data_IF_964161123801
#
_entry.id   IF_964161123801
#
_cell.length_a   1.000
_cell.length_b   1.000
_cell.length_c   1.000
_cell.angle_alpha   90.00
_cell.angle_beta   90.00
_cell.angle_gamma   90.00
#
_symmetry.space_group_name_H-M   'P 1'
#
loop_
_entity.id
_entity.type
_entity.pdbx_description
1 polymer ?
#
# COMPACT_ATOMS: atom_id res chain seq x y z
N UNK A 1 -2.14 -29.97 9.98
CA UNK A 1 -1.75 -29.22 9.27
C UNK A 1 -2.86 -28.59 8.49
N UNK A 2 -4.00 -28.65 8.46
CA UNK A 2 -4.85 -28.53 7.41
C UNK A 2 -5.15 -26.82 8.79
N UNK A 3 -5.80 -27.05 10.34
CA UNK A 3 -6.28 -26.28 11.01
C UNK A 3 -5.03 -24.97 11.52
N UNK A 4 -3.80 -25.79 11.23
CA UNK A 4 -2.83 -24.66 11.43
C UNK A 4 -2.83 -23.97 10.18
N UNK A 5 -3.12 -24.29 8.98
CA UNK A 5 -3.45 -23.29 8.02
C UNK A 5 -4.26 -22.15 7.79
N UNK A 6 -5.60 -22.76 8.69
CA UNK A 6 -6.61 -21.91 8.98
C UNK A 6 -6.68 -21.12 9.76
N UNK A 7 -5.82 -21.09 10.76
CA UNK A 7 -5.15 -20.15 11.86
C UNK A 7 -4.37 -19.30 11.74
N UNK A 8 -3.59 -19.44 10.24
CA UNK A 8 -2.35 -18.66 9.86
C UNK A 8 -3.25 -18.02 9.46
N UNK A 9 -4.19 -18.47 8.07
CA UNK A 9 -5.42 -17.10 7.22
C UNK A 9 -6.25 -16.26 8.01
N UNK A 10 -6.71 -16.62 9.53
CA UNK A 10 -7.39 -15.63 10.33
C UNK A 10 -8.62 -16.81 10.28
N UNK A 11 -8.71 -17.23 9.77
CA UNK A 11 -9.87 -18.31 9.44
C UNK A 11 -10.45 -18.75 10.72
N UNK A 12 -11.84 -18.33 11.34
CA UNK A 12 -12.06 -19.54 11.89
C UNK A 12 -11.38 -19.87 13.68
N UNK A 13 -10.36 -19.21 13.42
CA UNK A 13 -9.01 -19.47 14.39
C UNK A 13 -9.79 -18.96 16.08
N UNK A 14 -10.58 -18.06 16.61
CA UNK A 14 -11.02 -18.04 17.67
C UNK A 14 -11.86 -19.73 17.54
N UNK A 15 -12.96 -20.22 17.34
CA UNK A 15 -13.28 -20.89 17.40
C UNK A 15 -12.60 -22.70 17.44
N UNK A 16 -11.54 -22.40 16.63
CA UNK A 16 -10.65 -23.70 16.82
C UNK A 16 -9.62 -23.23 18.07
N UNK A 17 -9.61 -22.30 18.79
CA UNK A 17 -8.81 -21.99 20.45
C UNK A 17 -10.22 -22.32 21.34
N UNK A 18 -11.05 -22.21 20.79
CA UNK A 18 -11.97 -22.45 22.24
C UNK A 18 -12.19 -23.96 21.93
N UNK A 19 -12.20 -24.88 21.02
CA UNK A 19 -12.11 -26.00 20.64
C UNK A 19 -11.11 -27.01 21.42
N UNK A 20 -10.66 -26.53 21.48
CA UNK A 20 -9.05 -26.39 22.25
C UNK A 20 -8.99 -26.63 23.20
N UNK A 21 -9.10 -25.43 24.13
CA UNK A 21 -9.31 -24.81 25.35
C UNK A 21 -10.52 -26.36 25.95
N UNK A 22 -11.50 -26.72 25.41
CA UNK A 22 -12.59 -27.46 25.52
C UNK A 22 -12.49 -28.45 25.40
N UNK A 23 -11.23 -29.23 25.06
CA UNK A 23 -11.04 -30.37 24.73
C UNK A 23 -10.35 -31.28 26.32
N UNK A 24 -11.17 -32.61 26.34
CA UNK A 24 -11.24 -33.48 27.60
C UNK A 24 -10.07 -34.32 27.58
N UNK A 25 -10.37 -35.75 27.54
CA UNK A 25 -10.16 -36.84 27.38
C UNK A 25 -10.47 -37.74 26.19
N UNK A 26 -9.66 -38.58 25.73
CA UNK A 26 -10.29 -39.37 24.59
C UNK A 26 -11.49 -39.95 25.02
N UNK A 27 -12.18 -40.05 23.89
CA UNK A 27 -13.41 -40.22 23.56
C UNK A 27 -14.56 -39.89 24.98
N UNK A 28 -14.07 -38.61 25.31
CA UNK A 28 -14.99 -37.83 26.27
C UNK A 28 -15.22 -35.86 25.37
N UNK A 29 -16.54 -36.02 25.91
CA UNK A 29 -17.19 -34.85 24.92
C UNK A 29 -16.60 -33.50 25.67
N UNK A 30 -16.59 -31.74 25.32
CA UNK A 30 -15.67 -30.92 25.45
C UNK A 30 -16.31 -30.58 27.18
N UNK A 31 -15.37 -29.80 27.43
CA UNK A 31 -16.01 -28.92 28.93
C UNK A 31 -15.47 -27.99 28.76
N UNK A 32 -15.97 -26.73 28.57
CA UNK A 32 -15.69 -25.22 28.57
C UNK A 32 -14.60 -24.90 29.97
N UNK A 33 -13.75 -24.51 28.96
CA UNK A 33 -12.13 -23.82 29.86
C UNK A 33 -11.27 -24.85 30.64
N UNK A 34 -11.40 -26.11 30.24
CA UNK A 34 -10.89 -27.25 30.84
C UNK A 34 -9.32 -27.44 30.98
N UNK A 35 -8.92 -26.75 29.56
CA UNK A 35 -7.17 -26.45 29.42
C UNK A 35 -7.21 -24.96 28.53
N UNK A 36 -7.33 -24.16 29.74
CA UNK A 36 -7.21 -23.01 29.22
C UNK A 36 -5.71 -22.58 28.99
N UNK A 37 -4.57 -23.45 29.58
CA UNK A 37 -3.28 -23.74 28.65
C UNK A 37 -3.07 -23.50 27.23
N UNK A 38 -4.15 -24.56 26.94
CA UNK A 38 -3.69 -24.47 25.08
C UNK A 38 -3.58 -23.33 24.45
N UNK A 39 -4.14 -22.33 24.95
CA UNK A 39 -4.35 -20.89 24.54
C UNK A 39 -2.90 -20.16 24.05
N UNK A 40 -1.79 -20.65 25.36
CA UNK A 40 -0.62 -19.87 24.78
C UNK A 40 0.01 -20.83 23.31
N UNK A 41 -0.47 -21.96 22.88
CA UNK A 41 0.30 -22.61 22.09
C UNK A 41 -0.45 -21.57 20.75
N UNK A 42 -1.49 -21.47 20.65
CA UNK A 42 -2.10 -20.70 19.82
C UNK A 42 -1.62 -18.99 19.82
N UNK A 43 -1.38 -17.90 20.60
CA UNK A 43 -1.03 -17.30 20.81
C UNK A 43 0.27 -16.64 20.00
N UNK A 44 1.48 -17.82 21.10
CA UNK A 44 2.34 -17.65 19.85
C UNK A 44 2.53 -17.89 18.80
N UNK A 45 1.72 -18.95 17.91
CA UNK A 45 1.39 -19.76 16.82
C UNK A 45 0.81 -18.37 16.12
N UNK A 46 -0.01 -17.41 16.68
CA UNK A 46 -0.15 -16.48 15.71
C UNK A 46 0.81 -15.21 15.43
N UNK A 47 1.55 -15.12 17.03
CA UNK A 47 2.41 -14.20 16.58
C UNK A 47 3.44 -14.04 15.96
N UNK A 48 4.11 -15.71 16.67
CA UNK A 48 5.75 -16.10 15.39
C UNK A 48 5.32 -16.34 14.72
N UNK A 49 4.53 -16.62 13.79
CA UNK A 49 4.50 -17.50 12.44
C UNK A 49 4.39 -16.70 11.48
N UNK A 50 3.27 -15.89 11.65
CA UNK A 50 2.76 -14.36 10.80
C UNK A 50 4.60 -13.60 10.27
N UNK A 51 4.87 -13.35 11.62
CA UNK A 51 6.05 -12.27 11.53
C UNK A 51 7.48 -13.35 10.52
N UNK A 52 7.59 -14.34 10.55
CA UNK A 52 8.86 -15.30 10.01
C UNK A 52 8.36 -14.99 8.46
N UNK A 53 6.82 -15.70 8.13
CA UNK A 53 6.44 -15.76 7.25
C UNK A 53 6.47 -14.38 6.53
N UNK A 54 6.10 -13.50 6.90
CA UNK A 54 6.20 -12.11 6.37
C UNK A 54 7.69 -11.70 5.84
N UNK A 55 8.66 -12.03 6.63
CA UNK A 55 10.09 -11.54 6.91
C UNK A 55 10.82 -12.40 5.28
N UNK A 56 10.21 -13.54 5.45
CA UNK A 56 10.52 -14.78 4.04
C UNK A 56 10.15 -14.52 3.11
N UNK A 57 8.99 -13.64 3.25
CA UNK A 57 7.89 -13.49 1.86
C UNK A 57 8.64 -11.59 0.75
N UNK A 58 9.11 -11.02 2.36
CA UNK A 58 9.11 -9.90 1.85
C UNK A 58 10.80 -9.93 1.31
N UNK A 59 11.91 -10.56 1.91
CA UNK A 59 12.81 -10.87 1.41
C UNK A 59 13.01 -12.02 0.26
N UNK A 60 12.16 -12.52 -0.54
CA UNK A 60 11.95 -13.25 -1.73
C UNK A 60 11.34 -12.46 -2.79
N UNK A 61 10.85 -11.03 -2.24
CA UNK A 61 10.43 -10.48 -3.39
C UNK A 61 10.70 -9.79 -3.57
N UNK A 62 12.05 -8.94 -2.19
CA UNK A 62 13.07 -7.92 -2.93
C UNK A 62 14.28 -9.03 -3.52
N UNK A 63 14.68 -9.91 -3.52
CA UNK A 63 15.51 -10.51 -4.60
C UNK A 63 14.88 -10.88 -5.75
N UNK A 64 13.71 -11.26 -5.94
CA UNK A 64 13.57 -10.91 -7.15
C UNK A 64 13.35 -10.00 -7.75
N UNK A 65 13.02 -8.64 -7.33
CA UNK A 65 13.06 -6.96 -8.00
C UNK A 65 14.45 -6.86 -7.90
N UNK A 66 15.00 -7.42 -7.44
CA UNK A 66 16.94 -7.08 -7.57
C UNK A 66 17.25 -7.56 -8.20
N UNK A 67 17.20 -9.34 -8.95
CA UNK A 67 17.56 -9.90 -10.03
C UNK A 67 16.62 -9.00 -11.09
N UNK A 68 15.60 -8.74 -11.29
CA UNK A 68 14.65 -8.41 -12.45
C UNK A 68 15.35 -6.83 -12.81
N UNK A 69 15.67 -6.19 -11.91
CA UNK A 69 16.02 -4.94 -11.66
C UNK A 69 17.38 -4.68 -12.49
N UNK A 70 18.74 -5.78 -12.05
CA UNK A 70 19.80 -5.99 -12.78
C UNK A 70 19.95 -6.44 -14.01
N UNK A 71 18.54 -7.60 -14.52
CA UNK A 71 18.51 -8.17 -15.71
C UNK A 71 18.43 -7.32 -16.63
N UNK A 72 17.77 -5.99 -16.28
CA UNK A 72 17.15 -4.74 -17.16
C UNK A 72 18.26 -3.93 -17.49
N UNK A 73 19.61 -4.18 -16.92
CA UNK A 73 20.42 -3.15 -16.83
C UNK A 73 21.80 -3.87 -17.63
N UNK A 74 21.99 -5.26 -17.65
CA UNK A 74 23.20 -6.13 -17.89
C UNK A 74 23.10 -5.62 -20.19
N UNK A 75 22.31 -4.82 -20.11
CA UNK A 75 22.61 -5.11 -21.63
C UNK A 75 23.73 -3.64 -22.42
N UNK A 76 24.62 -3.30 -20.92
CA UNK A 76 25.26 -2.58 -21.55
C UNK A 76 26.79 -1.71 -20.44
N UNK A 77 27.93 -1.19 -20.75
CA UNK A 77 28.73 -0.66 -20.11
C UNK A 77 28.02 0.88 -18.88
N UNK A 78 26.77 0.94 -19.24
CA UNK A 78 26.13 2.14 -18.84
C UNK A 78 25.96 2.10 -17.41
N UNK A 79 25.52 3.01 -16.49
CA UNK A 79 25.53 3.30 -15.21
C UNK A 79 23.63 3.42 -15.38
N UNK A 80 22.88 2.90 -14.73
CA UNK A 80 21.32 3.33 -14.37
C UNK A 80 21.70 5.24 -14.11
N UNK A 81 22.27 5.85 -13.90
CA UNK A 81 22.05 7.55 -13.93
C UNK A 81 22.07 7.81 -15.19
N UNK A 82 22.76 7.23 -16.00
CA UNK A 82 23.36 7.54 -17.27
C UNK A 82 22.22 7.24 -18.45
N UNK A 83 21.63 5.85 -18.10
CA UNK A 83 20.52 5.45 -19.10
C UNK A 83 19.60 6.29 -18.93
N UNK A 84 18.47 6.52 -17.15
CA UNK A 84 17.68 7.59 -17.35
C UNK A 84 18.10 8.93 -18.18
N UNK A 85 19.35 9.58 -17.53
CA UNK A 85 19.48 10.76 -18.57
C UNK A 85 19.12 10.87 -19.69
N UNK A 86 20.01 9.60 -20.28
CA UNK A 86 19.65 9.50 -22.01
C UNK A 86 18.35 9.56 -22.24
N UNK A 87 17.63 8.53 -21.76
CA UNK A 87 15.90 8.27 -21.75
C UNK A 87 15.62 9.72 -21.80
N UNK A 88 15.61 10.75 -20.73
CA UNK A 88 14.98 12.08 -20.13
C UNK A 88 15.17 12.90 -21.72
N UNK A 89 16.83 12.77 -22.12
CA UNK A 89 17.06 13.80 -23.17
C UNK A 89 16.80 13.35 -24.27
N UNK A 90 16.63 12.07 -24.82
CA UNK A 90 15.55 11.56 -26.14
C UNK A 90 14.36 12.10 -25.98
N UNK A 91 13.74 11.31 -24.94
CA UNK A 91 12.08 11.62 -24.46
C UNK A 91 11.68 12.65 -24.58
N UNK A 92 12.35 14.17 -23.88
CA UNK A 92 11.75 15.55 -23.53
C UNK A 92 11.09 15.97 -24.98
N UNK A 93 10.36 16.48 -24.30
CA UNK A 93 9.31 17.63 -25.52
C UNK A 93 9.00 18.98 -24.86
N UNK A 94 9.22 19.60 -25.45
CA UNK A 94 8.86 20.99 -24.88
C UNK A 94 7.17 21.12 -23.92
N UNK A 95 7.57 21.66 -23.18
CA UNK A 95 6.16 22.40 -22.77
C UNK A 95 5.08 23.16 -23.31
N UNK A 96 3.93 22.85 -23.71
CA UNK A 96 3.35 23.54 -24.28
C UNK A 96 2.27 24.30 -23.40
N UNK A 97 2.77 25.90 -23.52
CA UNK A 97 2.62 26.80 -22.82
C UNK A 97 1.69 27.61 -23.42
N UNK A 98 0.07 27.19 -23.52
CA UNK A 98 -0.99 28.25 -24.14
C UNK A 98 -1.06 29.67 -23.60
N UNK A 99 -0.20 30.49 -24.30
CA UNK A 99 0.01 31.86 -23.71
C UNK A 99 -1.13 32.70 -24.78
N UNK A 100 -1.60 33.83 -24.66
CA UNK A 100 -2.39 34.52 -25.56
C UNK A 100 -0.76 35.70 -26.48
N UNK A 101 -1.68 35.62 -27.57
CA UNK A 101 -0.67 36.36 -28.44
C UNK A 101 -0.29 37.90 -27.47
N UNK A 102 -1.40 38.50 -27.75
CA UNK A 102 -1.64 40.02 -27.54
C UNK A 102 -1.72 40.48 -25.63
N UNK A 103 -0.42 40.86 -25.67
CA UNK A 103 0.20 41.21 -23.49
C UNK A 103 -0.66 41.89 -23.30
N UNK A 104 -1.56 43.41 -24.01
CA UNK A 104 -2.34 44.18 -23.81
C UNK A 104 -3.56 43.90 -24.01
N UNK A 105 -4.39 42.89 -23.86
CA UNK A 105 -5.77 42.22 -24.43
C UNK A 105 -6.14 41.72 -22.91
N UNK A 106 -7.74 41.83 -22.72
CA UNK A 106 -8.07 41.16 -21.33
C UNK A 106 -8.08 39.98 -21.64
N UNK A 107 -7.50 39.56 -22.67
CA UNK A 107 -7.27 37.87 -22.04
C UNK A 107 -6.41 37.36 -21.67
N UNK A 108 -5.41 38.16 -21.45
CA UNK A 108 -3.85 38.15 -21.30
C UNK A 108 -4.16 38.39 -19.77
N UNK A 109 -4.75 39.34 -19.71
CA UNK A 109 -5.06 39.55 -17.84
C UNK A 109 -5.87 38.88 -17.10
N UNK A 110 -7.05 37.91 -17.81
CA UNK A 110 -7.48 36.80 -17.27
C UNK A 110 -6.72 35.51 -17.21
N UNK A 111 -5.75 35.04 -18.76
CA UNK A 111 -4.63 34.31 -17.87
C UNK A 111 -4.09 34.50 -17.07
N UNK A 112 -3.45 35.51 -16.71
CA UNK A 112 -2.32 35.47 -15.18
C UNK A 112 -3.02 35.57 -14.36
N UNK A 113 -4.80 35.85 -14.31
CA UNK A 113 -5.42 35.79 -12.89
C UNK A 113 -5.74 34.18 -13.13
N UNK A 114 -5.92 33.42 -13.98
CA UNK A 114 -6.23 31.66 -13.76
C UNK A 114 -4.89 31.31 -13.71
N UNK A 115 -4.01 31.14 -13.96
CA UNK A 115 -2.20 31.00 -14.06
C UNK A 115 -1.56 31.17 -12.56
N UNK A 116 -2.23 31.91 -11.35
CA UNK A 116 -1.61 32.69 -10.39
C UNK A 116 -1.35 31.62 -9.20
N UNK A 117 -0.96 31.84 -8.65
CA UNK A 117 -0.66 30.30 -7.73
C UNK A 117 -1.86 31.53 -6.28
N UNK A 118 -1.98 32.32 -6.37
CA UNK A 118 -3.41 32.50 -5.39
C UNK A 118 -5.04 31.78 -5.76
N UNK A 119 -4.77 32.03 -6.99
CA UNK A 119 -5.84 31.42 -7.78
C UNK A 119 -5.92 29.91 -7.26
N UNK A 120 -4.64 29.36 -7.62
CA UNK A 120 -5.09 27.44 -7.09
C UNK A 120 -5.55 27.62 -5.50
N UNK A 121 -4.39 28.61 -5.00
CA UNK A 121 -5.15 28.16 -3.86
C UNK A 121 -6.72 28.23 -3.04
N UNK A 122 -7.31 29.40 -3.89
CA UNK A 122 -8.82 29.77 -3.49
C UNK A 122 -9.75 28.78 -4.20
N UNK A 123 -9.33 27.49 -5.48
CA UNK A 123 -9.64 26.98 -5.81
C UNK A 123 -9.85 25.27 -5.15
N UNK A 124 -8.61 25.31 -4.34
CA UNK A 124 -8.38 23.75 -3.78
C UNK A 124 -8.98 24.23 -1.78
N UNK A 125 -9.55 25.27 -1.93
CA UNK A 125 -10.06 25.95 -0.68
C UNK A 125 -11.19 25.64 -0.86
N UNK A 126 -12.02 25.91 -2.18
CA UNK A 126 -13.28 25.83 -2.66
C UNK A 126 -13.73 24.56 -2.38
N UNK A 127 -12.91 23.29 -3.06
CA UNK A 127 -12.74 22.19 -2.70
C UNK A 127 -12.96 21.38 -1.46
N UNK A 128 -12.15 22.05 -0.24
CA UNK A 128 -11.91 21.89 0.70
C UNK A 128 -13.27 21.95 1.47
N UNK A 129 -13.92 23.05 1.32
CA UNK A 129 -15.37 23.52 1.40
C UNK A 129 -16.29 22.79 1.29
N UNK A 130 -16.21 22.30 -0.02
CA UNK A 130 -17.44 21.29 -0.72
C UNK A 130 -17.53 20.36 0.21
N UNK A 131 -16.11 19.40 0.02
CA UNK A 131 -16.09 18.17 0.72
C UNK A 131 -16.54 18.23 2.82
N UNK A 132 -16.52 19.29 3.16
CA UNK A 132 -16.46 19.34 4.54
C UNK A 132 -18.48 19.61 4.61
N UNK A 133 -18.84 20.45 3.91
CA UNK A 133 -20.48 20.39 3.29
C UNK A 133 -21.24 19.25 2.89
N UNK A 134 -20.19 18.16 2.02
CA UNK A 134 -20.90 16.85 1.56
C UNK A 134 -20.99 16.04 3.26
N UNK A 135 -19.52 16.39 4.29
CA UNK A 135 -19.75 15.39 5.26
C UNK A 135 -20.60 16.34 6.33
N UNK A 136 -20.73 16.94 6.60
CA UNK A 136 -22.27 17.28 7.13
C UNK A 136 -23.37 17.30 7.09
N UNK A 137 -23.87 16.78 5.51
CA UNK A 137 -24.79 15.91 5.29
C UNK A 137 -25.03 15.07 5.71
N UNK A 138 -25.87 14.64 6.41
CA UNK A 138 -25.93 13.21 7.26
C UNK A 138 -27.29 13.24 6.70
#
# INVERSE_FOLDING_TARGET
>A
MLTLFAVQTGEGWPQVLQNSMAATYEDKGPIQNFRIEMSIFYIVYFVVFPFFFVNIFVALIIITFQEQGEAELQDGEIDKNQKSCIDFTIGARPLERYMPNKRNSFKYKVWRIVVSTPFEYFIMMLIVFNTLLLMMKV
#
